data_IF_212884104318
#
_entry.id   IF_212884104318
#
_cell.length_a   1.000
_cell.length_b   1.000
_cell.length_c   1.000
_cell.angle_alpha   90.00
_cell.angle_beta   90.00
_cell.angle_gamma   90.00
#
_symmetry.space_group_name_H-M   'P 1'
#
loop_
_entity.id
_entity.type
_entity.pdbx_description
1 polymer ?
#
# COMPACT_ATOMS: atom_id res chain seq x y z
N UNK A 1 56.80 1.48 -11.20
CA UNK A 1 56.38 2.65 -10.22
C UNK A 1 54.96 2.53 -9.52
N UNK A 2 55.29 1.48 -8.25
CA UNK A 2 54.09 1.38 -7.36
C UNK A 2 53.57 3.10 -6.48
N UNK A 3 52.43 2.78 -6.62
CA UNK A 3 51.66 3.51 -5.70
C UNK A 3 50.07 3.43 -5.25
N UNK A 4 50.44 1.99 -4.25
CA UNK A 4 49.28 1.82 -3.26
C UNK A 4 48.64 2.10 -2.75
N UNK A 5 47.20 2.60 -2.62
CA UNK A 5 46.51 3.30 -1.94
C UNK A 5 45.62 2.65 -1.27
N UNK A 6 46.22 1.49 -0.01
CA UNK A 6 45.40 0.72 0.85
C UNK A 6 44.92 1.87 1.76
N UNK A 7 43.49 1.23 2.10
CA UNK A 7 42.43 1.97 2.71
C UNK A 7 42.61 1.10 4.01
N UNK A 8 42.60 1.59 5.24
CA UNK A 8 43.06 0.73 6.44
C UNK A 8 41.35 0.24 6.70
N UNK A 9 41.22 -0.85 7.03
CA UNK A 9 40.36 -1.71 7.67
C UNK A 9 39.97 -1.39 8.78
N UNK A 10 38.47 -1.10 9.32
CA UNK A 10 37.97 -0.44 10.44
C UNK A 10 37.17 -1.69 11.11
N UNK A 11 38.47 -2.51 11.67
CA UNK A 11 38.46 -3.42 12.58
C UNK A 11 39.46 -3.27 13.69
N UNK A 12 38.83 -2.27 14.96
CA UNK A 12 39.19 -2.76 16.39
C UNK A 12 38.52 -1.49 16.73
N UNK A 13 37.76 -1.25 17.13
CA UNK A 13 37.01 -1.13 18.28
C UNK A 13 36.04 -2.00 19.21
N UNK A 14 36.52 -1.51 20.69
CA UNK A 14 36.02 -2.68 21.56
C UNK A 14 34.56 -2.60 21.72
N UNK A 15 33.85 -4.23 22.03
CA UNK A 15 32.76 -4.25 22.82
C UNK A 15 32.43 -3.62 24.25
N UNK A 16 31.88 -2.42 24.45
CA UNK A 16 31.93 -2.18 25.76
C UNK A 16 30.39 -2.84 26.15
N UNK A 17 30.99 -3.94 27.11
CA UNK A 17 30.13 -4.43 28.06
C UNK A 17 29.34 -3.52 29.08
N UNK A 18 28.04 -3.42 28.73
CA UNK A 18 27.09 -3.89 30.07
C UNK A 18 26.79 -2.85 31.60
N UNK A 19 25.99 -2.22 31.19
CA UNK A 19 25.29 -0.79 32.70
C UNK A 19 24.04 -2.18 32.63
N UNK A 20 24.12 -2.80 34.13
CA UNK A 20 23.45 -3.80 34.54
C UNK A 20 22.74 -3.33 35.85
N UNK A 21 22.14 -1.97 36.03
CA UNK A 21 21.44 -1.65 37.31
C UNK A 21 20.34 -2.10 37.34
N UNK A 22 20.16 -3.17 38.27
CA UNK A 22 18.91 -3.61 38.69
C UNK A 22 17.72 -2.58 39.49
N UNK A 23 16.62 -2.11 39.02
CA UNK A 23 15.39 -0.99 39.65
C UNK A 23 15.01 -2.62 40.67
N UNK A 24 14.73 -2.01 41.63
CA UNK A 24 13.42 -2.34 42.48
C UNK A 24 12.45 -2.26 42.75
N UNK A 25 11.18 -2.99 42.94
CA UNK A 25 9.66 -2.61 42.58
C UNK A 25 9.04 -1.98 43.74
N UNK A 26 8.11 -1.05 44.04
CA UNK A 26 6.80 -0.88 44.94
C UNK A 26 5.99 0.47 44.64
N UNK A 27 4.72 0.49 45.16
CA UNK A 27 3.83 -0.89 45.42
C UNK A 27 2.40 -0.72 44.36
N UNK A 28 1.74 -2.00 44.78
CA UNK A 28 0.62 -2.08 44.53
C UNK A 28 -0.96 -1.74 45.16
N UNK A 29 -1.94 -1.20 44.28
CA UNK A 29 -3.05 -1.07 44.87
C UNK A 29 -3.77 0.46 45.49
N UNK A 30 -4.57 0.92 44.88
CA UNK A 30 -6.06 0.81 44.14
C UNK A 30 -6.77 1.78 44.32
N UNK A 31 -7.84 2.11 42.42
CA UNK A 31 -9.12 0.61 42.51
C UNK A 31 -9.35 1.07 41.40
N UNK A 32 -10.37 -0.10 40.97
CA UNK A 32 -10.98 0.06 39.40
C UNK A 32 -11.98 0.85 39.92
N UNK A 33 -12.32 2.01 38.61
CA UNK A 33 -13.86 2.08 38.27
C UNK A 33 -13.55 3.08 37.23
N UNK A 34 -14.20 2.41 36.17
CA UNK A 34 -15.14 2.47 34.49
C UNK A 34 -14.14 2.80 33.80
N UNK A 35 -14.72 2.50 32.13
CA UNK A 35 -14.32 2.71 30.88
C UNK A 35 -14.35 3.75 29.99
N UNK A 36 -12.61 4.08 29.30
CA UNK A 36 -13.05 5.18 28.70
C UNK A 36 -11.63 4.94 27.61
N UNK A 37 -11.47 4.05 27.40
CA UNK A 37 -10.68 3.61 26.21
C UNK A 37 -11.32 3.02 24.66
N UNK A 38 -12.58 3.29 24.72
CA UNK A 38 -13.56 2.65 23.38
C UNK A 38 -14.38 3.63 22.78
N UNK A 39 -13.99 5.17 22.95
CA UNK A 39 -14.44 6.40 22.42
C UNK A 39 -13.79 7.07 21.46
N UNK A 40 -12.32 6.45 21.35
CA UNK A 40 -11.22 6.95 19.82
C UNK A 40 -12.18 6.52 19.07
N UNK A 41 -13.25 7.21 17.82
CA UNK A 41 -13.95 7.02 16.87
C UNK A 41 -12.79 6.28 15.81
N UNK A 42 -13.56 5.11 15.71
CA UNK A 42 -12.88 4.86 14.61
C UNK A 42 -13.09 5.45 13.04
N UNK A 43 -12.24 6.35 13.11
CA UNK A 43 -12.06 6.16 11.43
C UNK A 43 -11.92 5.27 10.78
N UNK A 44 -13.53 5.24 10.41
CA UNK A 44 -13.46 4.27 9.06
C UNK A 44 -12.17 3.85 8.33
N UNK A 45 -11.63 3.04 8.85
CA UNK A 45 -10.28 2.64 7.95
C UNK A 45 -10.83 2.31 6.63
N UNK A 46 -10.11 3.29 5.16
CA UNK A 46 -10.72 3.02 3.87
C UNK A 46 -10.41 1.19 3.94
N UNK A 47 -11.62 0.65 3.39
CA UNK A 47 -11.33 -0.45 3.03
C UNK A 47 -10.79 -1.45 2.23
N UNK A 48 -10.11 -0.40 1.14
CA UNK A 48 -8.65 -0.44 0.15
C UNK A 48 -8.44 0.78 0.18
N UNK A 49 -6.86 1.01 -0.28
CA UNK A 49 -6.06 1.76 -0.72
C UNK A 49 -5.59 1.71 -2.11
N UNK A 50 -5.70 2.26 -2.75
CA UNK A 50 -5.07 2.40 -4.14
C UNK A 50 -4.11 3.27 -4.08
N UNK A 51 -2.63 2.49 -4.15
CA UNK A 51 -1.45 3.30 -4.55
C UNK A 51 -1.06 3.22 -6.38
N UNK A 52 -0.69 4.46 -6.41
CA UNK A 52 -0.47 4.84 -8.10
C UNK A 52 1.12 5.46 -7.81
N UNK A 53 2.04 4.54 -8.80
CA UNK A 53 3.66 4.84 -8.96
C UNK A 53 3.28 6.51 -9.62
N UNK A 54 3.96 7.22 -9.39
CA UNK A 54 4.17 8.73 -9.71
C UNK A 54 5.10 8.55 -11.02
N UNK A 55 6.14 7.81 -10.53
CA UNK A 55 7.48 7.59 -11.69
C UNK A 55 7.69 7.15 -12.75
N UNK A 56 6.05 6.42 -13.22
CA UNK A 56 6.38 5.64 -13.89
C UNK A 56 6.44 6.57 -15.47
N UNK A 57 6.93 5.90 -16.67
CA UNK A 57 6.79 6.42 -17.62
C UNK A 57 6.44 5.58 -18.14
N UNK A 58 5.59 5.87 -19.68
CA UNK A 58 5.12 4.51 -20.68
C UNK A 58 6.16 4.04 -21.46
N UNK A 59 6.19 3.03 -21.46
CA UNK A 59 7.05 2.02 -22.41
C UNK A 59 7.31 2.53 -23.74
N UNK A 60 8.91 2.53 -23.88
CA UNK A 60 9.06 3.91 -25.22
C UNK A 60 9.05 4.72 -25.11
N UNK A 61 8.83 6.08 -23.98
CA UNK A 61 8.84 7.22 -23.88
C UNK A 61 10.07 7.68 -23.81
N UNK A 62 10.44 8.96 -24.08
CA UNK A 62 11.39 9.82 -24.14
C UNK A 62 12.55 9.71 -22.84
N UNK A 63 13.43 9.80 -22.43
CA UNK A 63 14.23 9.97 -21.33
C UNK A 63 13.98 11.40 -20.78
N UNK A 64 13.52 12.63 -21.01
CA UNK A 64 12.60 13.72 -20.81
C UNK A 64 11.53 13.40 -20.94
N UNK A 65 10.65 12.81 -21.31
CA UNK A 65 8.91 12.61 -21.23
C UNK A 65 8.61 13.14 -19.87
N UNK A 66 7.43 13.53 -19.24
CA UNK A 66 7.36 13.60 -18.21
C UNK A 66 6.46 12.27 -17.36
N UNK A 67 6.39 11.73 -16.28
CA UNK A 67 6.43 10.75 -15.72
C UNK A 67 4.78 10.50 -15.95
N UNK A 68 4.53 9.25 -16.97
CA UNK A 68 2.94 9.28 -17.12
C UNK A 68 1.89 8.83 -16.03
N UNK A 69 2.58 8.04 -14.87
CA UNK A 69 2.34 7.75 -13.68
C UNK A 69 1.62 8.67 -13.15
N UNK A 70 2.00 10.08 -12.86
CA UNK A 70 1.94 10.95 -11.92
C UNK A 70 0.41 11.49 -12.93
N UNK A 71 0.57 11.27 -14.42
CA UNK A 71 -1.38 11.80 -14.98
C UNK A 71 -2.15 10.39 -14.54
N UNK A 72 -1.82 9.13 -14.47
CA UNK A 72 -2.86 8.43 -14.02
C UNK A 72 -3.30 8.79 -12.63
N UNK A 73 -2.14 9.13 -11.63
CA UNK A 73 -2.24 9.38 -9.98
C UNK A 73 -3.78 9.98 -9.47
N UNK A 74 -3.52 11.74 -10.46
CA UNK A 74 -4.28 12.53 -10.86
C UNK A 74 -5.87 12.09 -11.14
N UNK A 75 -6.18 11.21 -12.37
CA UNK A 75 -7.16 10.95 -12.94
C UNK A 75 -7.88 10.35 -11.77
N UNK A 76 -7.24 8.86 -11.12
CA UNK A 76 -7.38 8.13 -10.03
C UNK A 76 -7.82 9.11 -9.34
N UNK A 77 -7.66 9.96 -8.47
CA UNK A 77 -7.74 10.78 -7.45
C UNK A 77 -9.40 11.23 -7.75
N UNK A 78 -9.30 12.02 -9.18
CA UNK A 78 -10.63 12.98 -9.56
C UNK A 78 -11.40 11.25 -9.85
N UNK A 79 -11.44 10.65 -10.64
CA UNK A 79 -12.36 9.57 -10.49
C UNK A 79 -12.93 9.47 -9.16
N UNK A 80 -12.45 8.62 -8.15
CA UNK A 80 -12.58 8.43 -6.43
C UNK A 80 -13.41 9.32 -5.95
N UNK A 81 -12.81 10.83 -6.29
CA UNK A 81 -13.73 12.15 -5.52
C UNK A 81 -14.92 12.03 -6.16
N UNK A 82 -15.37 11.91 -7.56
CA UNK A 82 -16.55 12.08 -8.29
C UNK A 82 -17.42 10.36 -7.46
N UNK A 83 -16.80 9.51 -7.73
CA UNK A 83 -17.44 8.52 -7.21
C UNK A 83 -17.80 8.21 -5.89
N UNK A 84 -17.45 9.42 -4.73
CA UNK A 84 -17.55 9.54 -3.30
C UNK A 84 -18.58 10.03 -3.07
N UNK A 85 -18.74 11.77 -3.89
CA UNK A 85 -19.51 12.27 -4.07
C UNK A 85 -21.09 11.90 -4.13
N UNK A 86 -21.23 11.23 -5.73
CA UNK A 86 -22.18 9.97 -5.99
C UNK A 86 -22.86 9.05 -4.99
N UNK A 87 -21.85 8.36 -4.51
CA UNK A 87 -22.02 7.21 -3.48
C UNK A 87 -23.14 7.79 -2.22
N UNK A 88 -21.96 8.82 -1.37
CA UNK A 88 -22.72 9.63 -0.38
C UNK A 88 -24.26 10.28 -0.53
N UNK A 89 -24.83 10.09 -1.61
CA UNK A 89 -26.01 10.70 -1.92
C UNK A 89 -26.76 9.36 -2.26
N UNK A 90 -26.14 7.84 -2.20
CA UNK A 90 -27.06 6.85 -2.35
C UNK A 90 -26.75 6.11 -1.46
N UNK A 91 -26.53 6.21 -0.11
CA UNK A 91 -26.54 5.36 0.95
C UNK A 91 -24.90 4.76 1.45
N UNK A 92 -24.05 4.99 0.76
CA UNK A 92 -22.31 4.88 1.08
C UNK A 92 -21.70 3.93 0.49
N UNK A 93 -21.20 4.53 -0.56
CA UNK A 93 -20.04 3.79 -0.54
C UNK A 93 -18.83 2.99 -0.36
N UNK A 94 -18.24 1.61 -0.49
CA UNK A 94 -17.30 1.31 0.74
C UNK A 94 -15.98 2.39 0.15
N UNK A 95 -15.44 3.14 1.46
CA UNK A 95 -14.43 4.21 1.52
C UNK A 95 -12.71 3.15 0.72
N UNK A 96 -13.06 4.10 -0.45
CA UNK A 96 -11.67 3.95 -0.96
C UNK A 96 -10.82 4.78 -1.13
N UNK A 97 -9.39 4.64 -0.84
CA UNK A 97 -8.03 5.92 -0.46
C UNK A 97 -7.70 5.56 -1.87
N UNK A 98 -7.81 6.97 -2.29
CA UNK A 98 -6.04 6.89 -3.35
C UNK A 98 -4.99 7.49 -2.83
N UNK A 99 -3.94 6.76 -3.29
CA UNK A 99 -2.43 7.41 -2.45
C UNK A 99 -1.28 7.77 -3.35
N UNK A 100 -0.91 8.23 -3.92
CA UNK A 100 0.33 8.29 -4.25
C UNK A 100 1.78 7.34 -3.62
N UNK A 101 2.54 6.90 -4.77
CA UNK A 101 3.69 6.53 -4.07
C UNK A 101 4.97 6.81 -5.42
N UNK A 102 6.27 7.06 -4.95
CA UNK A 102 7.37 7.33 -5.86
C UNK A 102 7.26 6.05 -6.56
N UNK A 103 7.78 5.06 -6.19
CA UNK A 103 7.95 3.76 -7.78
C UNK A 103 7.56 2.47 -6.66
N UNK A 104 6.74 1.63 -7.57
CA UNK A 104 6.71 0.02 -7.20
C UNK A 104 7.48 -1.00 -7.86
N UNK A 105 8.59 -0.10 -8.35
CA UNK A 105 9.91 -1.04 -8.94
C UNK A 105 9.73 -2.08 -10.19
N UNK A 106 8.49 -1.62 -10.42
CA UNK A 106 7.97 -2.59 -11.96
C UNK A 106 7.99 -1.83 -13.12
N UNK A 107 8.96 -0.67 -13.32
CA UNK A 107 9.34 -0.16 -14.42
C UNK A 107 9.19 -0.86 -15.52
N UNK A 108 9.63 -2.33 -16.03
CA UNK A 108 9.67 -3.01 -17.26
C UNK A 108 8.09 -3.25 -17.53
N UNK A 109 7.48 -2.96 -17.06
CA UNK A 109 5.52 -3.68 -17.17
C UNK A 109 4.95 -2.01 -16.46
N UNK A 110 5.31 -0.66 -17.02
CA UNK A 110 4.72 0.49 -16.55
C UNK A 110 3.55 0.46 -17.30
N UNK A 111 2.41 1.37 -17.25
CA UNK A 111 2.28 2.11 -15.58
C UNK A 111 1.81 1.05 -14.85
N UNK A 112 2.18 1.42 -12.91
CA UNK A 112 2.03 0.27 -12.12
C UNK A 112 1.27 0.76 -11.26
N UNK A 113 0.15 0.02 -10.36
CA UNK A 113 -0.55 0.73 -9.17
C UNK A 113 -0.81 -0.51 -8.23
N UNK A 114 -0.84 -0.65 -6.93
CA UNK A 114 -1.26 -1.69 -6.20
C UNK A 114 -2.81 -1.14 -5.53
N UNK A 115 -3.29 -2.20 -5.24
CA UNK A 115 -4.15 -2.61 -4.11
C UNK A 115 -4.21 -3.28 -2.66
N UNK A 116 -4.32 -2.88 -1.72
CA UNK A 116 -3.93 -3.24 -0.50
C UNK A 116 -5.49 -2.89 0.21
N UNK A 117 -5.43 -4.33 1.04
CA UNK A 117 -6.67 -3.93 2.08
C UNK A 117 -6.48 -4.43 3.32
N UNK A 118 -6.29 -3.86 4.17
CA UNK A 118 -6.48 -4.08 5.97
C UNK A 118 -6.63 -5.52 5.96
N UNK A 119 -5.95 -6.45 6.26
CA UNK A 119 -6.17 -7.97 6.70
C UNK A 119 -6.59 -9.00 5.26
N UNK A 120 -6.54 -8.04 4.63
CA UNK A 120 -6.56 -8.70 3.21
C UNK A 120 -5.78 -9.22 2.11
N UNK A 121 -6.05 -9.65 0.98
CA UNK A 121 -4.59 -9.97 -0.06
C UNK A 121 -4.38 -8.27 -0.57
N UNK A 122 -2.92 -8.01 -1.23
CA UNK A 122 -2.34 -6.96 -1.84
C UNK A 122 -2.40 -7.28 -2.86
N UNK A 123 -2.48 -6.47 -4.15
CA UNK A 123 -2.33 -6.99 -5.33
C UNK A 123 -1.77 -5.71 -6.35
N UNK A 124 -0.55 -6.28 -7.30
CA UNK A 124 0.22 -5.35 -7.92
C UNK A 124 -0.13 -5.37 -9.16
N UNK A 125 -0.29 -4.26 -9.96
CA UNK A 125 -0.78 -4.01 -10.99
C UNK A 125 0.33 -3.81 -12.57
N UNK A 126 0.51 -4.10 -13.44
CA UNK A 126 1.39 -3.22 -14.44
C UNK A 126 0.62 -3.29 -15.73
N UNK A 127 1.61 -3.02 -16.68
CA UNK A 127 0.44 -2.65 -18.01
C UNK A 127 -0.46 -1.89 -18.37
N UNK A 128 -0.60 -0.98 -17.12
CA UNK A 128 -1.43 -0.06 -17.52
C UNK A 128 -1.26 1.24 -18.05
N UNK A 129 -2.45 1.79 -18.69
CA UNK A 129 -2.22 2.76 -19.15
C UNK A 129 -3.03 4.29 -18.79
N UNK A 130 -2.73 5.53 -19.20
CA UNK A 130 -3.13 6.58 -18.03
C UNK A 130 -4.95 6.55 -18.28
N UNK A 131 -5.99 5.83 -18.92
CA UNK A 131 -7.18 5.90 -19.02
C UNK A 131 -7.04 4.90 -18.15
N UNK A 132 -6.29 4.17 -17.14
CA UNK A 132 -6.48 2.90 -16.48
C UNK A 132 -7.20 3.38 -15.26
N UNK A 133 -7.33 4.54 -14.99
CA UNK A 133 -8.41 4.99 -13.61
C UNK A 133 -9.67 4.29 -13.21
N UNK A 134 -10.43 4.60 -14.42
CA UNK A 134 -11.66 4.15 -13.78
C UNK A 134 -11.59 2.62 -13.41
N UNK A 135 -10.83 1.62 -14.30
CA UNK A 135 -10.81 0.14 -14.28
C UNK A 135 -10.18 -0.05 -12.77
N UNK A 136 -8.94 0.83 -12.33
CA UNK A 136 -8.86 0.32 -10.81
C UNK A 136 -9.43 0.60 -9.95
N UNK A 137 -10.20 1.59 -10.21
CA UNK A 137 -11.20 2.14 -8.98
C UNK A 137 -12.49 1.41 -9.28
N UNK A 138 -12.98 0.36 -10.32
CA UNK A 138 -13.90 -0.54 -10.21
C UNK A 138 -13.35 -1.24 -9.40
N UNK A 139 -11.82 -1.79 -9.88
CA UNK A 139 -11.49 -3.12 -8.99
C UNK A 139 -11.37 -3.11 -7.73
N UNK A 140 -11.00 -1.45 -7.15
CA UNK A 140 -10.72 -1.41 -5.74
C UNK A 140 -12.52 -1.40 -4.96
N UNK A 141 -13.32 -1.04 -5.93
CA UNK A 141 -15.03 -1.42 -5.21
C UNK A 141 -14.95 -2.61 -5.43
N UNK A 142 -14.41 -3.39 -6.44
CA UNK A 142 -15.05 -5.04 -5.93
C UNK A 142 -14.20 -5.70 -4.49
N UNK A 143 -13.06 -5.01 -4.62
CA UNK A 143 -12.29 -5.36 -3.71
C UNK A 143 -12.38 -5.02 -1.90
N UNK A 144 -13.25 -3.66 -1.79
CA UNK A 144 -13.80 -3.13 -0.95
C UNK A 144 -15.04 -4.08 -0.82
N UNK A 145 -16.08 -4.98 -1.71
CA UNK A 145 -17.12 -5.58 -1.23
C UNK A 145 -16.86 -6.76 -0.92
N UNK A 146 -15.34 -7.27 -1.46
CA UNK A 146 -14.95 -8.74 -0.88
C UNK A 146 -15.29 -9.15 0.27
N UNK A 147 -15.65 -10.28 1.07
CA UNK A 147 -15.76 -11.29 2.29
C UNK A 147 -14.86 -11.78 2.46
N UNK A 148 -13.90 -12.43 1.24
CA UNK A 148 -12.45 -13.47 1.42
C UNK A 148 -11.52 -12.75 2.00
N UNK A 149 -11.49 -11.20 1.52
CA UNK A 149 -10.13 -10.37 1.47
C UNK A 149 -9.55 -10.95 0.33
N UNK A 150 -10.05 -11.03 -0.56
CA UNK A 150 -9.24 -11.61 -2.33
C UNK A 150 -10.47 -10.80 -3.12
N UNK A 151 -9.60 -10.05 -4.16
CA UNK A 151 -10.13 -9.08 -4.98
C UNK A 151 -10.58 -10.59 -6.15
N UNK A 152 -11.72 -10.27 -6.15
CA UNK A 152 -13.17 -11.28 -7.13
C UNK A 152 -12.41 -11.40 -8.69
N UNK A 153 -12.67 -12.61 -9.12
CA UNK A 153 -12.11 -12.44 -10.52
C UNK A 153 -13.36 -12.09 -11.47
N UNK A 154 -15.02 -12.37 -10.91
CA UNK A 154 -15.90 -11.94 -11.86
C UNK A 154 -16.02 -10.37 -11.72
N UNK A 155 -16.22 -9.46 -12.37
CA UNK A 155 -16.37 -8.34 -12.54
C UNK A 155 -15.33 -7.55 -12.73
N UNK A 156 -14.14 -8.27 -12.55
CA UNK A 156 -12.88 -7.82 -12.90
C UNK A 156 -12.84 -6.96 -13.95
N UNK A 157 -11.70 -6.06 -14.45
CA UNK A 157 -12.04 -5.00 -15.42
C UNK A 157 -11.07 -6.06 -16.12
N UNK A 158 -10.83 -6.07 -17.62
CA UNK A 158 -9.59 -6.60 -18.20
C UNK A 158 -8.28 -6.39 -18.12
N UNK A 159 -8.16 -4.95 -17.95
CA UNK A 159 -6.94 -4.56 -17.75
C UNK A 159 -6.02 -4.49 -16.42
N UNK A 160 -7.03 -5.62 -15.39
CA UNK A 160 -6.77 -5.81 -13.89
C UNK A 160 -6.51 -7.56 -13.98
N UNK A 161 -7.26 -7.92 -15.13
CA UNK A 161 -7.26 -9.65 -15.47
C UNK A 161 -5.67 -9.91 -15.89
N UNK A 162 -5.44 -9.05 -16.86
CA UNK A 162 -3.77 -9.51 -17.72
C UNK A 162 -2.63 -8.56 -17.25
N UNK A 163 -3.23 -7.42 -16.42
CA UNK A 163 -1.80 -6.31 -15.90
C UNK A 163 -1.33 -7.46 -14.60
N UNK A 164 -1.91 -8.32 -14.09
CA UNK A 164 -1.32 -9.20 -12.34
C UNK A 164 -0.19 -9.55 -12.40
N UNK A 165 0.53 -8.46 -11.40
CA UNK A 165 1.79 -8.75 -11.48
C UNK A 165 2.05 -9.48 -10.24
N UNK A 166 1.30 -9.31 -9.25
CA UNK A 166 2.01 -9.93 -7.93
C UNK A 166 0.27 -10.14 -6.89
N UNK A 167 0.21 -11.18 -5.99
CA UNK A 167 -0.74 -11.10 -4.75
C UNK A 167 -0.15 -12.05 -4.16
N UNK A 168 0.12 -10.47 -2.93
CA UNK A 168 0.91 -11.11 -1.78
C UNK A 168 -0.25 -10.68 -0.68
N UNK A 169 0.34 -12.37 0.37
CA UNK A 169 -0.80 -12.77 1.51
C UNK A 169 -1.42 -11.65 2.16
N UNK A 170 -2.01 -11.11 2.72
CA UNK A 170 -1.96 -11.03 4.50
C UNK A 170 -0.88 -11.52 5.41
N UNK A 171 -0.17 -10.65 6.40
CA UNK A 171 0.94 -10.69 7.41
C UNK A 171 0.18 -12.17 8.41
N UNK A 172 -0.95 -12.30 8.73
CA UNK A 172 -1.52 -12.98 9.57
C UNK A 172 -2.21 -14.22 8.34
N UNK A 173 -1.46 -14.56 7.15
CA UNK A 173 -1.78 -15.87 6.11
C UNK A 173 -1.01 -17.06 6.90
N UNK A 174 -1.36 -18.22 7.21
CA UNK A 174 -0.69 -19.28 7.60
C UNK A 174 -1.48 -20.48 5.96
N UNK A 175 -0.71 -21.31 5.51
CA UNK A 175 -1.20 -22.14 4.48
C UNK A 175 -1.83 -23.14 5.00
N UNK A 176 -1.57 -23.81 5.84
CA UNK A 176 -2.07 -24.92 7.18
C UNK A 176 -3.25 -24.66 7.36
N UNK A 177 -4.42 -23.20 7.28
CA UNK A 177 -5.45 -22.54 7.86
C UNK A 177 -6.44 -22.90 6.59
N UNK A 178 -5.89 -23.49 6.08
CA UNK A 178 -7.29 -23.09 4.20
C UNK A 178 -7.94 -24.58 4.40
#
# INVERSE_FOLDING_TARGET
>A
MESGVERPSNDDAPFAASDTTPRTPAPADAPADAPARDALRVASVPAVTLFVCTTCKLAGADTDAPPAGAALAREAMRVASISAATGAANGGDPAIAVKEVRCLSNCKRALSAALVRTGGWSYVFGDLTPDSAADLLTGAALFATSTDGILPWRGRPDSLKRGMIARIPPMSFSEDQR
#
